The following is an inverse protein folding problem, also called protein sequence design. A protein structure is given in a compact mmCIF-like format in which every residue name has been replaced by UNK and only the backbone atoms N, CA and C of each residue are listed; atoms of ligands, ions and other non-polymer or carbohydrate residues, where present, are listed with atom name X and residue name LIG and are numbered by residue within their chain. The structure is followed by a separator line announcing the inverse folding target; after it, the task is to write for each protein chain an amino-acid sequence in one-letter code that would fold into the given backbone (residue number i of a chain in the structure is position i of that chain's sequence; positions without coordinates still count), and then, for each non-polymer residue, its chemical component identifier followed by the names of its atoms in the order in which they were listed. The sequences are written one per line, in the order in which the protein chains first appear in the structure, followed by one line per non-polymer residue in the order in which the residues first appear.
data_IF_816596965814
#
_entry.id   IF_816596965814
#
_cell.length_a   1.000
_cell.length_b   1.000
_cell.length_c   1.000
_cell.angle_alpha   90.00
_cell.angle_beta   90.00
_cell.angle_gamma   90.00
#
_symmetry.space_group_name_H-M   'P 1'
#
loop_
_entity.id
_entity.type
_entity.pdbx_description
1 polymer ?
#
# COMPACT_ATOMS: atom_id res chain seq x y z
N UNK A 1 34.81 17.29 15.33
CA UNK A 1 34.31 16.41 15.53
C UNK A 1 32.30 16.73 15.62
N UNK A 2 32.12 16.35 14.68
CA UNK A 2 30.28 15.52 15.16
C UNK A 2 29.87 14.98 13.45
N UNK A 3 30.31 13.34 13.85
CA UNK A 3 29.56 12.73 12.87
C UNK A 3 29.44 11.65 12.97
N UNK A 4 28.31 11.59 14.22
CA UNK A 4 27.57 10.24 14.61
C UNK A 4 26.65 10.24 15.14
N UNK A 5 25.37 10.97 14.26
CA UNK A 5 23.76 11.34 14.34
C UNK A 5 23.21 10.75 13.30
N UNK A 6 23.77 10.50 11.73
CA UNK A 6 23.05 9.91 10.53
C UNK A 6 23.04 8.86 9.71
N UNK A 7 23.72 8.05 10.59
CA UNK A 7 23.62 6.20 10.02
C UNK A 7 22.48 5.95 10.92
N UNK A 8 21.85 6.27 12.14
CA UNK A 8 20.81 5.47 12.69
C UNK A 8 19.56 5.48 12.07
N UNK A 9 19.00 6.18 11.00
CA UNK A 9 17.75 6.15 11.08
C UNK A 9 17.99 5.77 9.08
N UNK A 10 18.61 5.03 8.45
CA UNK A 10 18.18 4.23 7.51
C UNK A 10 18.42 2.76 7.75
N UNK A 11 18.89 2.43 8.81
CA UNK A 11 18.18 0.93 9.27
C UNK A 11 17.04 0.99 9.57
N UNK A 12 16.35 1.58 10.05
CA UNK A 12 14.86 1.77 10.44
C UNK A 12 13.96 1.49 9.00
N UNK A 13 14.58 2.03 8.09
CA UNK A 13 13.11 2.15 6.94
C UNK A 13 13.25 0.47 6.20
N UNK A 14 14.59 -0.23 6.32
CA UNK A 14 14.44 -1.88 5.68
C UNK A 14 13.87 -2.46 6.55
N UNK A 15 13.82 -2.35 7.52
CA UNK A 15 13.04 -3.22 8.24
C UNK A 15 11.33 -3.34 8.54
N UNK A 16 10.97 -2.34 7.58
CA UNK A 16 9.05 -2.43 7.24
C UNK A 16 8.78 -2.77 6.04
N UNK A 17 9.75 -3.21 5.57
CA UNK A 17 9.13 -3.60 3.98
C UNK A 17 8.95 -5.25 3.44
N UNK A 18 9.68 -5.53 4.87
CA UNK A 18 9.87 -7.47 4.95
C UNK A 18 8.59 -7.89 5.54
N UNK A 19 7.86 -7.17 6.19
CA UNK A 19 6.77 -8.03 7.12
C UNK A 19 5.34 -8.34 6.09
N UNK A 20 5.29 -8.47 5.25
CA UNK A 20 4.18 -9.05 4.30
C UNK A 20 4.81 -10.50 3.64
N UNK A 21 4.24 -11.70 4.19
CA UNK A 21 4.86 -12.94 4.51
C UNK A 21 4.39 -13.31 3.12
N UNK A 22 5.40 -13.49 1.89
CA UNK A 22 5.45 -14.73 0.78
C UNK A 22 5.89 -15.57 1.28
N UNK A 23 4.47 -16.47 1.62
CA UNK A 23 4.88 -18.17 1.83
C UNK A 23 5.54 -18.67 0.29
N UNK A 24 6.88 -18.80 0.55
CA UNK A 24 7.86 -19.90 -0.71
C UNK A 24 7.66 -20.97 0.14
N UNK A 25 6.84 -21.86 -0.58
CA UNK A 25 6.98 -23.35 -0.27
C UNK A 25 8.34 -24.20 -0.79
N UNK A 26 9.13 -24.29 -0.19
CA UNK A 26 10.49 -25.02 -0.43
C UNK A 26 10.16 -26.70 -0.17
N UNK A 27 9.70 -27.32 -1.01
CA UNK A 27 9.72 -28.44 -0.75
C UNK A 27 11.15 -29.40 -0.36
N UNK A 28 11.44 -29.85 0.52
CA UNK A 28 12.99 -30.67 0.44
C UNK A 28 12.49 -31.95 0.97
N UNK A 29 12.85 -32.66 -0.01
CA UNK A 29 12.41 -34.23 0.28
C UNK A 29 13.63 -35.22 1.55
N UNK A 30 13.08 -35.75 2.18
CA UNK A 30 14.13 -36.69 2.76
C UNK A 30 13.26 -38.01 3.37
N UNK A 31 13.67 -38.69 2.99
CA UNK A 31 13.38 -40.41 3.31
C UNK A 31 13.15 -41.30 4.34
N UNK A 32 12.21 -41.44 4.21
CA UNK A 32 11.57 -42.55 5.37
C UNK A 32 12.40 -43.33 6.36
N UNK A 33 11.68 -43.49 7.70
CA UNK A 33 12.09 -44.86 8.20
C UNK A 33 10.38 -45.10 8.84
N UNK A 34 9.86 -46.47 8.72
CA UNK A 34 8.77 -47.04 9.11
C UNK A 34 8.93 -47.27 10.44
N UNK A 35 7.91 -47.09 11.29
CA UNK A 35 7.21 -47.78 12.23
C UNK A 35 5.70 -47.79 12.54
N UNK A 36 5.22 -49.29 12.36
CA UNK A 36 3.90 -49.30 12.72
C UNK A 36 3.25 -48.90 14.02
N UNK A 37 2.07 -48.19 14.65
CA UNK A 37 0.91 -48.60 15.05
C UNK A 37 0.12 -47.71 15.45
N UNK A 38 -1.31 -48.27 15.01
CA UNK A 38 -2.62 -48.54 15.41
C UNK A 38 -3.49 -46.97 15.06
N UNK A 39 -4.77 -47.08 14.72
CA UNK A 39 -5.66 -45.64 14.73
C UNK A 39 -6.30 -45.10 15.93
N UNK A 40 -6.57 -44.14 15.93
CA UNK A 40 -7.02 -43.31 17.09
C UNK A 40 -6.69 -42.16 18.15
N UNK A 41 -6.50 -41.31 17.40
CA UNK A 41 -6.78 -40.17 18.21
C UNK A 41 -7.18 -38.17 17.07
N UNK A 42 -8.14 -38.32 17.07
CA UNK A 42 -8.78 -37.25 15.91
C UNK A 42 -7.98 -35.96 16.22
N UNK A 43 -7.07 -35.21 15.41
CA UNK A 43 -6.28 -34.36 15.21
C UNK A 43 -7.66 -32.86 15.71
N UNK A 44 -7.40 -32.70 16.86
CA UNK A 44 -8.32 -31.04 16.69
C UNK A 44 -7.41 -30.25 17.49
N UNK A 45 -5.77 -30.24 17.18
CA UNK A 45 -5.08 -29.70 18.04
C UNK A 45 -4.54 -28.12 16.98
N UNK A 46 -4.88 -28.16 15.53
CA UNK A 46 -4.12 -27.57 15.15
C UNK A 46 -4.90 -26.08 14.13
N UNK A 47 -6.31 -25.53 14.72
CA UNK A 47 -6.66 -24.69 14.52
C UNK A 47 -7.01 -23.70 16.09
N UNK A 48 -6.23 -24.33 16.75
CA UNK A 48 -6.40 -23.15 18.37
C UNK A 48 -4.94 -22.19 18.39
N UNK A 49 -4.12 -22.15 17.25
CA UNK A 49 -2.91 -21.46 17.44
C UNK A 49 -2.95 -20.50 16.77
N UNK A 50 -3.60 -20.52 16.06
CA UNK A 50 -3.41 -19.22 14.39
C UNK A 50 -5.23 -18.56 15.10
N UNK A 51 -5.71 -18.64 16.43
CA UNK A 51 -7.07 -17.68 16.45
C UNK A 51 -6.60 -16.67 18.15
N UNK A 52 -5.73 -17.34 18.44
CA UNK A 52 -4.55 -16.14 19.35
C UNK A 52 -4.01 -14.90 19.14
N UNK A 53 -3.66 -14.87 18.00
CA UNK A 53 -2.67 -13.92 17.59
C UNK A 53 -3.39 -12.95 16.93
N UNK A 54 -4.67 -12.87 16.92
CA UNK A 54 -5.35 -11.98 16.03
C UNK A 54 -6.20 -11.27 17.19
N UNK A 55 -6.54 -11.52 18.46
CA UNK A 55 -7.26 -10.72 19.29
C UNK A 55 -6.28 -10.00 19.91
N UNK A 56 -4.78 -9.91 19.44
CA UNK A 56 -3.74 -8.87 20.65
C UNK A 56 -4.24 -7.37 20.10
N UNK A 57 -4.66 -7.21 18.81
CA UNK A 57 -4.21 -5.92 18.10
C UNK A 57 -5.71 -4.96 18.53
N UNK A 58 -6.79 -5.91 19.53
CA UNK A 58 -7.46 -4.98 20.30
C UNK A 58 -8.21 -5.26 21.72
N UNK A 59 -7.59 -5.02 22.49
CA UNK A 59 -7.45 -4.98 24.06
C UNK A 59 -8.68 -4.87 24.74
N UNK A 60 -9.02 -3.57 24.36
CA UNK A 60 -10.60 -3.51 25.08
C UNK A 60 -11.80 -4.92 24.57
N UNK A 61 -11.93 -5.28 25.87
CA UNK A 61 -13.00 -6.44 25.67
C UNK A 61 -14.23 -6.31 24.56
N UNK A 62 -14.69 -4.83 24.47
CA UNK A 62 -15.95 -4.73 23.52
C UNK A 62 -15.21 -4.67 22.14
N UNK A 63 -14.17 -4.34 21.72
CA UNK A 63 -13.27 -4.18 20.43
C UNK A 63 -12.85 -5.48 20.38
N UNK A 64 -12.14 -6.45 21.01
CA UNK A 64 -12.05 -7.70 20.98
C UNK A 64 -13.19 -8.23 20.11
N UNK A 65 -14.35 -8.35 20.52
CA UNK A 65 -15.23 -9.14 19.87
C UNK A 65 -15.22 -8.71 18.48
N UNK A 66 -15.38 -7.39 17.99
CA UNK A 66 -16.44 -7.26 16.81
C UNK A 66 -14.79 -7.10 16.26
N UNK A 67 -13.38 -6.81 16.37
CA UNK A 67 -11.88 -7.50 15.71
C UNK A 67 -12.16 -8.43 15.50
N UNK A 68 -12.42 -9.52 16.41
CA UNK A 68 -12.74 -11.20 16.34
C UNK A 68 -13.65 -11.48 15.14
N UNK A 69 -14.84 -10.95 14.97
CA UNK A 69 -15.64 -10.82 13.75
C UNK A 69 -15.24 -10.21 12.37
N UNK A 70 -14.38 -9.23 12.63
CA UNK A 70 -13.31 -8.88 11.18
C UNK A 70 -12.83 -10.19 10.66
N UNK A 71 -11.85 -10.37 11.27
CA UNK A 71 -10.79 -11.33 11.17
C UNK A 71 -11.71 -12.42 10.71
N UNK A 72 -12.62 -12.90 11.17
CA UNK A 72 -13.37 -14.03 10.29
C UNK A 72 -14.33 -13.63 9.17
N UNK A 73 -14.55 -12.83 8.83
CA UNK A 73 -15.41 -12.17 8.22
C UNK A 73 -17.35 -12.47 8.65
N UNK A 74 -17.26 -12.09 9.87
CA UNK A 74 -18.74 -12.51 10.04
C UNK A 74 -19.28 -11.40 10.10
N UNK A 75 -19.99 -11.26 9.14
CA UNK A 75 -20.44 -9.97 8.74
C UNK A 75 -22.00 -9.96 9.74
N UNK A 76 -22.66 -11.07 9.91
CA UNK A 76 -23.80 -10.75 11.10
C UNK A 76 -23.23 -10.04 12.37
N UNK A 77 -22.27 -10.61 13.01
CA UNK A 77 -21.85 -10.20 14.10
C UNK A 77 -21.21 -9.00 13.92
N UNK A 78 -20.71 -8.70 13.00
CA UNK A 78 -20.17 -7.48 12.66
C UNK A 78 -21.19 -5.86 12.97
N UNK A 79 -22.50 -6.18 12.13
CA UNK A 79 -23.89 -5.89 11.82
C UNK A 79 -24.30 -5.32 13.40
N UNK A 80 -23.42 -6.59 14.28
CA UNK A 80 -24.97 -6.54 15.39
C UNK A 80 -23.91 -5.48 16.21
N UNK A 81 -22.78 -5.63 16.62
CA UNK A 81 -21.75 -5.13 17.51
C UNK A 81 -21.47 -3.49 17.03
N UNK A 82 -21.06 -3.03 15.97
CA UNK A 82 -21.16 -2.16 15.72
C UNK A 82 -21.57 -0.80 15.96
N UNK A 83 -22.88 -1.11 16.22
CA UNK A 83 -24.02 -0.46 17.06
C UNK A 83 -23.42 -0.07 18.44
N UNK A 84 -22.90 -0.81 18.93
CA UNK A 84 -22.41 -0.88 20.39
C UNK A 84 -21.34 -0.53 20.71
N UNK A 85 -20.25 -0.26 19.92
CA UNK A 85 -18.51 0.20 20.00
C UNK A 85 -18.35 1.31 19.68
N UNK A 86 -17.30 2.07 19.54
CA UNK A 86 -16.65 2.61 19.56
C UNK A 86 -16.16 2.49 17.64
N UNK A 87 -17.04 3.07 17.12
CA UNK A 87 -15.79 2.64 15.43
C UNK A 87 -14.46 3.52 15.08
N UNK A 88 -14.52 5.04 16.28
CA UNK A 88 -13.14 5.03 16.25
C UNK A 88 -11.99 4.74 16.62
N UNK A 89 -12.07 4.02 17.41
CA UNK A 89 -11.29 3.59 18.64
C UNK A 89 -10.39 2.76 17.59
N UNK A 90 -8.82 2.82 18.10
CA UNK A 90 -7.70 2.28 17.81
C UNK A 90 -7.05 1.16 18.84
N UNK A 91 -6.57 0.08 17.85
CA UNK A 91 -5.67 -1.25 18.61
C UNK A 91 -4.54 -0.74 18.86
N UNK A 92 -3.57 -1.62 18.99
CA UNK A 92 -2.65 -1.56 19.30
C UNK A 92 -1.57 -0.94 17.89
N UNK A 93 -0.66 -0.48 17.92
CA UNK A 93 0.18 0.21 16.70
C UNK A 93 -1.34 1.72 16.30
N UNK A 94 -1.75 1.54 16.60
CA UNK A 94 -2.96 3.21 16.40
C UNK A 94 -3.55 1.91 15.13
N UNK A 95 -3.82 0.77 14.64
CA UNK A 95 -4.71 0.19 13.74
C UNK A 95 -6.30 0.31 13.72
N UNK A 96 -6.92 0.65 12.66
CA UNK A 96 -8.17 0.83 13.15
C UNK A 96 -8.76 -0.43 12.83
N UNK A 97 -10.17 -0.07 12.93
CA UNK A 97 -11.29 -1.15 12.68
C UNK A 97 -11.59 -1.50 10.64
N UNK A 98 -11.20 -0.18 10.39
CA UNK A 98 -11.35 -0.35 8.81
C UNK A 98 -9.71 -0.96 7.95
N UNK A 99 -8.83 -0.50 8.70
CA UNK A 99 -7.26 -1.32 8.77
C UNK A 99 -7.13 -2.79 8.82
N UNK A 100 -7.97 -2.99 10.03
CA UNK A 100 -7.95 -4.41 10.66
C UNK A 100 -8.59 -5.69 9.72
N UNK A 101 -9.73 -4.75 8.71
CA UNK A 101 -10.36 -5.70 7.73
C UNK A 101 -10.11 -5.98 6.52
N UNK A 102 -8.94 -4.31 5.71
CA UNK A 102 -8.08 -4.73 4.80
C UNK A 102 -6.99 -6.11 5.08
N UNK A 103 -6.34 -5.62 6.42
CA UNK A 103 -5.12 -6.84 7.01
C UNK A 103 -5.51 -8.64 7.11
N UNK A 104 -6.41 -8.46 7.55
CA UNK A 104 -7.18 -10.11 7.67
C UNK A 104 -8.12 -10.57 6.39
N UNK A 105 -7.78 -9.51 5.37
CA UNK A 105 -8.08 -9.76 3.92
C UNK A 105 -9.57 -10.24 3.82
N UNK A 106 -10.51 -9.12 4.49
CA UNK A 106 -12.06 -9.34 4.57
C UNK A 106 -12.98 -8.05 3.69
N UNK A 107 -12.92 -8.42 2.63
CA UNK A 107 -13.66 -6.65 1.92
C UNK A 107 -14.54 -6.66 2.15
N UNK A 108 -15.57 -7.55 2.69
CA UNK A 108 -17.60 -7.56 2.76
C UNK A 108 -17.09 -7.43 4.57
N UNK A 109 -15.95 -7.50 5.16
CA UNK A 109 -16.25 -6.44 6.74
C UNK A 109 -15.99 -5.26 6.59
N UNK A 110 -15.13 -4.78 5.48
CA UNK A 110 -14.75 -3.32 4.78
C UNK A 110 -15.89 -3.11 4.82
N UNK A 111 -16.87 -3.03 4.01
CA UNK A 111 -18.36 -2.69 3.49
C UNK A 111 -19.07 -2.76 4.75
N UNK A 112 -19.03 -3.54 5.73
CA UNK A 112 -20.35 -3.66 6.57
C UNK A 112 -20.17 -2.68 7.67
N UNK A 113 -18.63 -2.61 7.94
CA UNK A 113 -18.18 -1.15 9.04
C UNK A 113 -18.20 0.16 8.39
N UNK A 114 -17.97 0.21 7.04
CA UNK A 114 -18.61 1.55 6.44
C UNK A 114 -20.14 2.09 6.31
N UNK A 115 -21.15 0.40 6.10
CA UNK A 115 -21.93 0.87 6.30
C UNK A 115 -22.78 0.68 7.80
N UNK A 116 -21.78 0.69 8.35
CA UNK A 116 -22.04 0.76 9.62
C UNK A 116 -21.43 2.39 10.41
N UNK A 117 -21.14 3.15 9.27
CA UNK A 117 -20.36 4.66 9.95
C UNK A 117 -19.04 4.75 10.49
N UNK A 118 -18.51 3.51 9.86
CA UNK A 118 -16.96 3.83 10.49
C UNK A 118 -16.56 4.94 9.45
N UNK A 119 -15.72 5.99 9.72
CA UNK A 119 -14.89 6.99 9.68
C UNK A 119 -13.80 6.72 8.29
N UNK A 120 -13.30 6.28 7.06
CA UNK A 120 -12.41 5.99 6.55
C UNK A 120 -11.51 7.06 6.50
N UNK A 121 -11.48 8.54 6.71
CA UNK A 121 -10.54 9.71 6.87
C UNK A 121 -9.60 9.33 8.65
N UNK A 122 -10.61 8.48 9.48
CA UNK A 122 -9.49 8.42 10.52
C UNK A 122 -8.50 8.19 9.90
N UNK A 123 -6.77 8.37 10.90
CA UNK A 123 -5.86 8.16 10.84
C UNK A 123 -5.80 7.27 11.60
N UNK A 124 -4.68 6.18 11.05
CA UNK A 124 -4.45 4.82 11.50
C UNK A 124 -3.07 4.37 11.54
N UNK A 125 -2.62 3.45 11.41
CA UNK A 125 -1.14 3.41 11.28
C UNK A 125 -0.33 4.01 10.41
N UNK A 126 0.55 4.39 11.01
CA UNK A 126 2.03 5.22 10.27
C UNK A 126 1.16 6.74 10.12
N UNK A 127 0.01 6.84 10.56
CA UNK A 127 -0.79 8.04 10.55
C UNK A 127 -1.69 8.58 9.30
N UNK A 128 -1.40 7.33 8.54
CA UNK A 128 -2.05 7.11 7.53
C UNK A 128 -3.66 6.41 7.72
N UNK A 129 -4.35 6.56 6.38
CA UNK A 129 -5.70 6.67 6.71
C UNK A 129 -6.12 5.15 5.72
N UNK A 130 -6.92 4.33 6.42
CA UNK A 130 -7.43 3.32 5.35
C UNK A 130 -7.31 3.30 3.94
N UNK A 131 -7.64 4.49 3.42
CA UNK A 131 -7.87 4.52 1.72
C UNK A 131 -6.44 4.59 1.42
N UNK A 132 -5.33 4.69 2.04
CA UNK A 132 -3.41 4.80 2.00
C UNK A 132 -3.60 2.95 2.15
N UNK A 133 -3.81 2.76 2.84
CA UNK A 133 -3.72 1.36 2.78
C UNK A 133 -4.40 0.21 1.33
N UNK A 134 -5.23 0.68 1.10
CA UNK A 134 -6.05 0.46 0.29
C UNK A 134 -5.67 0.64 -1.23
N UNK A 135 -4.63 1.50 -1.20
CA UNK A 135 -4.15 2.02 -2.46
C UNK A 135 -2.70 1.64 -2.47
N UNK A 136 -2.11 0.33 -1.64
CA UNK A 136 -1.14 -0.48 -1.91
C UNK A 136 -1.47 -1.65 -1.77
N UNK A 137 -2.86 -2.01 -0.93
CA UNK A 137 -2.98 -3.58 -1.06
C UNK A 137 -2.60 -4.24 -2.62
N UNK A 138 -3.10 -5.75 -2.66
CA UNK A 138 -2.93 -6.63 -3.63
C UNK A 138 -4.07 -6.47 -4.21
N UNK A 139 -5.09 -6.56 -3.77
CA UNK A 139 -6.77 -6.73 -4.26
C UNK A 139 -7.10 -5.12 -4.20
N UNK A 140 -7.52 -4.71 -5.70
CA UNK A 140 -8.04 -3.21 -5.59
C UNK A 140 -9.42 -3.07 -5.17
N UNK A 141 -10.18 -4.51 -4.95
CA UNK A 141 -11.54 -4.51 -4.67
C UNK A 141 -11.54 -3.54 -2.97
N UNK A 142 -10.68 -3.33 -2.24
CA UNK A 142 -10.59 -2.75 -1.07
C UNK A 142 -10.73 -1.10 -1.41
N UNK A 143 -10.04 -0.82 -2.56
CA UNK A 143 -10.09 0.57 -3.13
C UNK A 143 -11.68 0.98 -3.10
N UNK A 144 -12.03 0.08 -4.56
CA UNK A 144 -13.32 0.07 -4.92
C UNK A 144 -14.10 -0.08 -4.21
N UNK A 145 -14.40 -0.25 -2.89
CA UNK A 145 -15.40 -0.30 -1.74
C UNK A 145 -15.18 1.12 -0.87
N UNK A 146 -13.88 1.36 -0.92
CA UNK A 146 -13.87 2.97 -0.40
C UNK A 146 -14.27 4.02 -1.06
N UNK A 147 -14.29 3.72 -2.64
CA UNK A 147 -14.76 4.73 -3.65
C UNK A 147 -16.39 4.77 -3.60
N UNK A 148 -16.73 3.89 -3.50
CA UNK A 148 -18.55 3.75 -3.50
C UNK A 148 -19.15 4.08 -2.24
N UNK A 149 -18.06 4.36 -1.12
CA UNK A 149 -18.77 4.95 0.51
C UNK A 149 -18.31 6.35 0.05
N UNK A 150 -17.43 7.03 -0.94
CA UNK A 150 -17.04 8.35 -1.10
C UNK A 150 -15.75 8.60 0.10
N UNK A 151 -15.27 7.58 0.31
CA UNK A 151 -13.75 7.70 1.24
C UNK A 151 -12.91 9.26 0.35
N UNK A 152 -12.34 10.02 1.10
CA UNK A 152 -11.81 10.94 0.55
C UNK A 152 -10.23 10.88 0.12
N UNK A 153 -10.01 10.93 -1.42
CA UNK A 153 -8.65 10.20 -2.18
C UNK A 153 -7.46 11.08 -1.87
N UNK A 154 -7.40 12.00 -1.25
CA UNK A 154 -6.49 13.16 -1.15
C UNK A 154 -6.34 13.95 0.23
N UNK A 155 -6.24 12.66 0.72
CA UNK A 155 -5.81 12.69 2.43
C UNK A 155 -4.20 12.24 2.53
N UNK A 156 -3.68 13.61 3.05
CA UNK A 156 -2.60 13.63 3.10
C UNK A 156 -1.83 13.45 4.28
N UNK A 157 -0.79 11.85 4.11
CA UNK A 157 0.03 11.68 5.42
C UNK A 157 0.56 12.75 6.08
N UNK A 158 0.85 12.66 7.32
CA UNK A 158 1.38 13.87 7.79
C UNK A 158 2.87 13.12 8.36
N UNK A 159 3.16 12.41 7.85
CA UNK A 159 4.85 11.73 7.84
C UNK A 159 5.19 12.01 6.72
N UNK A 160 4.93 11.78 5.47
CA UNK A 160 5.31 11.99 4.30
C UNK A 160 5.02 13.00 3.46
N UNK A 161 3.63 13.45 3.92
CA UNK A 161 2.42 14.41 2.22
C UNK A 161 2.17 13.82 1.60
N UNK A 162 2.38 12.75 1.70
CA UNK A 162 1.68 11.33 0.43
C UNK A 162 0.16 11.07 0.62
N UNK A 163 -0.23 11.03 -0.47
CA UNK A 163 -1.93 10.82 -0.77
C UNK A 163 -1.82 9.53 -1.08
N UNK A 164 -3.21 9.02 -0.93
CA UNK A 164 -3.11 7.58 -1.12
C UNK A 164 -2.89 7.10 -2.78
N UNK A 165 -2.81 8.26 -3.64
CA UNK A 165 -2.09 7.99 -5.34
C UNK A 165 -0.57 7.62 -5.05
N UNK A 166 0.53 8.54 -4.14
CA UNK A 166 1.73 8.92 -3.62
C UNK A 166 1.98 6.95 -3.90
N UNK A 167 1.18 6.32 -2.35
CA UNK A 167 0.78 4.97 -2.30
C UNK A 167 0.64 3.99 -3.32
N UNK A 168 0.08 3.96 -4.33
CA UNK A 168 -0.33 3.17 -5.05
C UNK A 168 0.72 2.85 -5.87
N UNK A 169 1.34 4.41 -6.45
CA UNK A 169 2.58 4.47 -7.45
C UNK A 169 3.92 3.71 -6.72
N UNK A 170 4.23 4.31 -5.33
CA UNK A 170 5.12 3.61 -4.71
C UNK A 170 5.09 1.82 -4.72
N UNK A 171 3.82 1.34 -4.95
CA UNK A 171 3.91 -0.14 -4.46
C UNK A 171 3.40 -0.41 -6.06
N UNK A 172 3.71 0.27 -6.94
CA UNK A 172 3.27 -0.31 -8.20
C UNK A 172 1.86 -1.26 -8.44
N UNK A 173 0.93 -0.41 -8.19
CA UNK A 173 0.00 -0.98 -8.28
C UNK A 173 -1.20 -0.27 -9.30
N UNK A 174 -0.85 -0.18 -10.87
CA UNK A 174 -1.45 -0.20 -11.97
C UNK A 174 -3.19 0.46 -11.66
N UNK A 175 -3.86 -0.69 -11.05
CA UNK A 175 -5.26 -0.83 -10.85
C UNK A 175 -5.78 0.03 -10.17
N UNK A 176 -4.93 0.43 -9.18
CA UNK A 176 -5.47 1.33 -7.76
C UNK A 176 -4.61 2.85 -8.13
N UNK A 177 -3.83 2.82 -9.21
CA UNK A 177 -3.47 4.15 -9.79
C UNK A 177 -4.89 4.55 -10.92
N UNK A 178 -4.99 3.52 -11.52
CA UNK A 178 -6.33 3.50 -12.70
C UNK A 178 -7.27 4.31 -11.86
N UNK A 179 -7.55 3.87 -10.95
CA UNK A 179 -9.22 3.74 -10.19
C UNK A 179 -8.91 4.93 -9.22
N UNK A 180 -8.07 5.87 -8.94
CA UNK A 180 -7.18 6.88 -8.46
C UNK A 180 -7.87 8.04 -9.09
N UNK A 181 -7.22 7.48 -10.19
CA UNK A 181 -6.89 8.49 -11.44
C UNK A 181 -8.25 9.10 -12.09
N UNK A 182 -9.27 7.53 -12.21
CA UNK A 182 -10.64 7.85 -12.61
C UNK A 182 -11.83 8.89 -11.52
N UNK A 183 -11.13 8.29 -10.01
CA UNK A 183 -11.79 8.88 -9.58
C UNK A 183 -11.18 10.30 -9.25
N UNK A 184 -10.64 11.44 -10.24
CA UNK A 184 -10.47 12.57 -9.67
C UNK A 184 -9.66 12.52 -8.87
N UNK A 185 -8.27 11.89 -8.45
CA UNK A 185 -7.25 12.54 -7.35
C UNK A 185 -6.50 13.58 -7.89
N UNK A 186 -6.24 14.65 -6.90
CA UNK A 186 -5.35 15.55 -7.24
C UNK A 186 -3.64 14.63 -7.42
N UNK A 187 -3.46 15.21 -8.81
CA UNK A 187 -2.26 14.53 -9.69
C UNK A 187 -1.28 15.72 -9.75
N UNK A 188 -1.24 16.77 -9.07
CA UNK A 188 -0.16 18.23 -8.91
C UNK A 188 0.22 17.86 -7.95
N UNK A 189 0.07 17.47 -6.13
CA UNK A 189 0.43 17.03 -5.22
C UNK A 189 1.79 16.77 -5.50
N UNK A 190 2.36 17.13 -3.98
CA UNK A 190 4.41 17.11 -3.78
C UNK A 190 3.88 16.42 -2.35
N UNK A 191 5.62 15.45 -2.40
CA UNK A 191 5.51 14.71 -1.12
C UNK A 191 6.43 16.21 -0.13
N UNK A 192 7.11 15.88 1.05
CA UNK A 192 7.29 16.76 1.90
C UNK A 192 9.02 16.88 1.28
N UNK A 193 9.47 16.03 0.59
CA UNK A 193 10.85 16.58 -0.29
C UNK A 193 10.61 17.21 -1.79
N UNK A 194 9.50 17.82 -2.07
CA UNK A 194 9.00 18.18 -2.98
C UNK A 194 8.59 17.33 -4.42
N UNK A 195 9.08 15.96 -4.13
CA UNK A 195 8.83 15.19 -5.22
C UNK A 195 7.31 15.34 -5.77
N UNK A 196 6.94 15.22 -7.16
CA UNK A 196 5.98 15.17 -7.70
C UNK A 196 5.57 13.43 -7.63
N UNK A 197 4.55 12.97 -8.37
CA UNK A 197 4.24 11.56 -8.64
C UNK A 197 4.92 10.62 -9.81
N UNK A 198 5.69 11.81 -10.65
CA UNK A 198 6.72 11.44 -11.43
C UNK A 198 8.21 10.94 -10.84
N UNK A 199 8.25 11.42 -9.96
CA UNK A 199 9.61 11.88 -9.16
C UNK A 199 9.06 10.34 -8.75
N UNK A 200 8.58 9.67 -8.18
CA UNK A 200 8.60 8.70 -7.04
C UNK A 200 8.50 7.41 -8.42
N UNK A 201 7.35 7.68 -9.10
CA UNK A 201 7.18 6.74 -10.15
C UNK A 201 8.48 6.55 -11.34
N UNK A 202 9.42 7.34 -11.37
CA UNK A 202 10.82 7.56 -11.98
C UNK A 202 12.01 6.65 -11.26
N UNK A 203 11.88 7.14 -10.05
CA UNK A 203 12.78 6.32 -9.28
C UNK A 203 12.13 4.80 -8.45
N UNK A 204 10.99 4.37 -9.12
CA UNK A 204 10.84 3.21 -8.34
C UNK A 204 11.44 2.00 -9.88
N UNK A 205 12.06 2.44 -10.66
CA UNK A 205 12.57 1.82 -12.11
C UNK A 205 12.69 2.84 -12.89
N UNK A 206 13.88 2.74 -13.82
CA UNK A 206 14.29 3.25 -14.94
C UNK A 206 13.53 3.46 -16.44
N UNK A 207 12.29 2.58 -15.94
CA UNK A 207 11.57 2.55 -17.20
C UNK A 207 10.22 1.95 -16.80
N UNK A 208 10.03 2.83 -15.97
CA UNK A 208 8.27 2.40 -14.85
C UNK A 208 7.07 3.30 -16.35
N UNK A 209 6.53 1.77 -16.72
CA UNK A 209 4.87 2.31 -17.77
C UNK A 209 4.60 3.29 -16.82
N UNK A 210 4.06 3.53 -15.83
CA UNK A 210 3.36 4.38 -15.07
C UNK A 210 4.06 6.00 -15.11
N UNK A 211 4.83 6.45 -15.69
CA UNK A 211 5.49 7.56 -16.16
C UNK A 211 4.94 8.12 -17.42
N UNK A 212 4.71 7.30 -17.98
CA UNK A 212 3.72 7.40 -19.37
C UNK A 212 2.08 7.74 -18.74
N UNK A 213 1.97 6.65 -17.66
CA UNK A 213 0.10 7.21 -17.87
C UNK A 213 -0.10 8.40 -16.93
N UNK A 214 1.22 8.80 -15.92
CA UNK A 214 1.07 10.11 -14.81
C UNK A 214 1.00 11.28 -15.95
N UNK A 215 2.03 11.20 -16.99
CA UNK A 215 2.23 12.06 -18.51
C UNK A 215 0.95 12.69 -19.01
N UNK A 216 0.28 11.10 -19.12
CA UNK A 216 -1.38 11.52 -19.75
C UNK A 216 -2.09 12.08 -18.96
N UNK A 217 -2.18 11.82 -17.56
CA UNK A 217 -3.52 12.22 -16.49
C UNK A 217 -2.91 13.59 -16.12
N UNK A 218 -2.00 13.86 -17.07
CA UNK A 218 -1.60 15.76 -16.60
C UNK A 218 -0.97 16.31 -15.15
N UNK A 219 0.24 15.34 -15.21
CA UNK A 219 0.95 15.30 -13.75
C UNK A 219 2.14 16.48 -14.27
N UNK A 220 2.42 17.54 -13.58
CA UNK A 220 3.68 18.44 -14.40
C UNK A 220 4.92 17.61 -14.32
N UNK A 221 5.20 17.75 -15.46
CA UNK A 221 6.88 17.32 -15.84
C UNK A 221 8.18 17.98 -15.14
N UNK A 222 7.65 19.59 -15.02
CA UNK A 222 8.83 20.45 -14.72
C UNK A 222 8.95 20.55 -13.43
N UNK A 223 7.73 19.91 -12.53
CA UNK A 223 8.22 20.31 -11.07
C UNK A 223 9.72 19.96 -10.87
N UNK A 224 10.31 20.74 -9.72
CA UNK A 224 11.62 20.27 -9.57
C UNK A 224 11.57 19.83 -8.04
N UNK A 225 12.35 18.87 -7.25
CA UNK A 225 12.02 18.34 -6.31
C UNK A 225 13.16 19.18 -5.08
N UNK A 226 13.84 19.54 -4.14
CA UNK A 226 13.91 19.76 -2.84
C UNK A 226 15.89 19.59 -3.76
N UNK A 227 16.34 18.21 -3.78
CA UNK A 227 17.44 18.67 -4.68
C UNK A 227 17.58 19.52 -6.32
N UNK A 228 17.05 20.41 -6.60
CA UNK A 228 16.68 21.09 -8.04
C UNK A 228 16.17 20.13 -9.24
N UNK A 229 15.60 18.81 -9.02
CA UNK A 229 15.77 17.98 -10.55
C UNK A 229 15.03 17.91 -10.67
N UNK A 230 14.19 17.32 -11.66
CA UNK A 230 13.23 17.10 -12.27
C UNK A 230 13.06 15.28 -12.37
N UNK A 231 11.83 14.99 -12.20
CA UNK A 231 11.76 13.48 -13.08
C UNK A 231 12.39 12.68 -14.18
N UNK A 232 13.28 13.55 -14.44
CA UNK A 232 13.51 12.94 -16.14
C UNK A 232 15.15 12.99 -14.99
N UNK A 233 15.95 13.49 -14.39
CA UNK A 233 17.11 12.89 -14.09
C UNK A 233 16.91 11.70 -13.65
N UNK A 234 16.09 11.29 -12.83
CA UNK A 234 15.74 9.63 -12.38
C UNK A 234 15.71 8.80 -13.59
N UNK A 235 15.19 8.85 -14.41
CA UNK A 235 13.97 8.40 -15.51
C UNK A 235 15.26 7.98 -16.42
N UNK A 236 15.95 8.96 -16.79
CA UNK A 236 16.70 8.64 -17.96
C UNK A 236 18.14 8.86 -17.27
N UNK A 237 18.59 7.92 -15.80
CA UNK A 237 19.59 7.67 -15.43
C UNK A 237 20.91 6.28 -16.06
N UNK A 238 19.37 5.51 -16.42
CA UNK A 238 20.21 4.08 -16.86
C UNK A 238 20.38 4.41 -18.23
N UNK A 239 21.59 4.11 -18.72
CA UNK A 239 21.61 4.19 -20.21
C UNK A 239 21.11 3.07 -21.03
N UNK A 240 20.12 3.64 -22.11
CA UNK A 240 19.17 2.96 -22.72
C UNK A 240 20.07 1.24 -23.75
N UNK A 241 21.42 1.19 -23.81
CA UNK A 241 21.29 0.23 -24.35
C UNK A 241 21.41 -1.07 -22.89
N UNK A 242 20.87 -0.61 -21.40
CA UNK A 242 20.89 -1.56 -20.67
C UNK A 242 19.94 -2.02 -20.01
N UNK A 243 18.83 -1.43 -21.25
CA UNK A 243 17.33 -1.54 -20.46
C UNK A 243 16.91 -3.00 -21.94
N UNK A 244 15.88 -3.51 -21.45
CA UNK A 244 15.46 -4.46 -22.22
C UNK A 244 14.47 -3.75 -23.44
N UNK A 245 13.49 -4.78 -24.31
CA UNK A 245 13.18 -3.76 -25.23
C UNK A 245 11.89 -3.09 -25.00
N UNK A 246 10.89 -3.33 -23.80
CA UNK A 246 9.72 -3.00 -23.13
C UNK A 246 10.24 -1.97 -22.42
N UNK A 247 11.65 -1.83 -22.06
CA UNK A 247 12.05 -0.83 -21.41
C UNK A 247 12.96 0.78 -22.15
N UNK A 248 13.18 0.32 -23.21
CA UNK A 248 13.55 1.08 -24.19
C UNK A 248 12.46 1.77 -24.94
N UNK A 249 11.44 1.07 -25.20
CA UNK A 249 9.88 0.94 -26.12
C UNK A 249 9.54 2.44 -25.03
N UNK A 250 9.12 2.11 -23.23
CA UNK A 250 8.43 3.06 -22.52
C UNK A 250 9.31 4.38 -22.86
N UNK A 251 10.94 4.33 -23.00
CA UNK A 251 11.85 5.22 -22.69
C UNK A 251 11.52 6.32 -24.23
N UNK A 252 10.96 5.64 -25.14
CA UNK A 252 10.87 6.20 -26.74
C UNK A 252 9.45 6.58 -26.50
N UNK A 253 8.61 6.40 -25.79
CA UNK A 253 6.92 7.01 -25.62
C UNK A 253 7.19 8.07 -24.51
N UNK A 254 8.07 7.94 -23.83
CA UNK A 254 8.41 9.24 -22.64
C UNK A 254 8.88 10.17 -23.29
N UNK A 255 9.66 10.19 -24.37
CA UNK A 255 10.64 11.34 -25.14
C UNK A 255 9.64 11.87 -25.70
N UNK A 256 8.90 11.08 -26.85
CA UNK A 256 7.66 11.32 -27.42
C UNK A 256 6.82 12.10 -27.20
N UNK A 257 6.54 12.00 -26.09
CA UNK A 257 5.48 12.73 -25.47
C UNK A 257 6.06 14.02 -24.93
N UNK A 258 7.16 13.89 -24.16
CA UNK A 258 7.57 15.16 -24.36
C UNK A 258 7.57 16.45 -25.51
N UNK A 259 8.48 15.64 -26.11
CA UNK A 259 8.71 16.34 -27.59
C UNK A 259 7.12 17.11 -27.99
N UNK A 260 6.21 16.42 -27.92
CA UNK A 260 5.21 16.76 -28.56
C UNK A 260 4.40 17.91 -27.76
N UNK A 261 5.50 18.36 -26.41
CA UNK A 261 4.25 19.02 -25.42
C UNK A 261 5.31 20.10 -25.16
N UNK A 262 6.45 20.36 -25.98
CA UNK A 262 7.10 21.14 -25.91
C UNK A 262 8.44 21.31 -24.69
N UNK A 263 8.51 20.20 -24.57
CA UNK A 263 9.25 20.29 -23.09
C UNK A 263 10.65 19.57 -23.24
N UNK A 264 12.01 20.38 -22.91
CA UNK A 264 12.98 19.60 -23.62
C UNK A 264 13.64 18.07 -23.04
N UNK A 265 14.10 17.50 -23.45
CA UNK A 265 14.46 16.13 -22.95
C UNK A 265 15.83 16.41 -22.30
N UNK A 266 16.07 16.17 -21.11
CA UNK A 266 17.04 16.60 -20.25
C UNK A 266 18.28 15.53 -20.97
N UNK A 267 19.23 15.62 -21.07
CA UNK A 267 20.66 14.94 -21.66
C UNK A 267 20.89 14.51 -20.14
N UNK A 268 21.23 13.13 -19.94
CA UNK A 268 22.21 12.39 -18.55
C UNK A 268 23.07 12.49 -18.86
N UNK A 269 23.56 13.83 -18.24
CA UNK A 269 25.72 14.40 -17.70
C UNK A 269 26.24 12.75 -16.94
#
# INVERSE_FOLDING_TARGET
MPQRHQECDQEKEISMQTRFPTLLVLATSFFAVSCTASPGAKEQTTMSATLQDHAVAFRDPGLTDIANAIAHGDIARIKTLAPTVDLAAHGDQNVTLLEWAIWNEQPRALDALLDAGADPALPGMDQETVVHMAAMAQDPQYLKILLQHKAPIDVVSARAGWTPLFRAVQSKRDAQIGLLLDAGADVQRVDHTGNSLLHLAAQSGASSPTVLQLLKAGVDPTVRNAQQKTFQAYFFTTPDRLLNATGQQVRSDVRAWLSAHNIPVESSR
#
